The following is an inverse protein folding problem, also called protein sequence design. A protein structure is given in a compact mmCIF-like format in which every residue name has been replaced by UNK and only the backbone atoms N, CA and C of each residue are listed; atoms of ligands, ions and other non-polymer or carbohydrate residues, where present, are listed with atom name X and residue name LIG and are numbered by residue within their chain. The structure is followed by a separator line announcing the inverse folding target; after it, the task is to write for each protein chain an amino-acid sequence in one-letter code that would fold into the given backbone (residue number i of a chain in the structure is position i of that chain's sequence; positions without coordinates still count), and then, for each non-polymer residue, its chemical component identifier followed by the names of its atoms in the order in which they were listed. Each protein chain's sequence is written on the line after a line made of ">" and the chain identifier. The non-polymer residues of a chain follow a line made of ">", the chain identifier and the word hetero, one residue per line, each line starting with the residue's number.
data_IF_603375268410
#
_entry.id   IF_603375268410
#
_cell.length_a   1.000
_cell.length_b   1.000
_cell.length_c   1.000
_cell.angle_alpha   90.00
_cell.angle_beta   90.00
_cell.angle_gamma   90.00
#
_symmetry.space_group_name_H-M   'P 1'
#
loop_
_entity.id
_entity.type
_entity.pdbx_description
1 polymer ?
#
# COMPACT_ATOMS: atom_id res chain seq x y z
N UNK A 1 -0.62 5.61 12.87
CA UNK A 1 -0.20 4.67 11.72
C UNK A 1 -0.97 4.75 10.59
N UNK A 2 -1.96 5.06 10.50
CA UNK A 2 -2.95 5.49 9.50
C UNK A 2 -3.00 6.59 8.59
N UNK A 3 -2.60 7.46 9.74
CA UNK A 3 -2.59 8.83 8.57
C UNK A 3 -1.27 8.51 8.10
N UNK A 4 -0.40 8.56 8.85
CA UNK A 4 1.25 8.26 8.14
C UNK A 4 1.10 7.39 6.86
N UNK A 5 0.24 6.73 7.05
CA UNK A 5 0.36 5.23 6.09
C UNK A 5 -0.47 5.97 4.61
N UNK A 6 -1.48 6.85 4.91
CA UNK A 6 -2.51 7.82 3.84
C UNK A 6 -1.71 8.80 3.12
N UNK A 7 -1.20 9.58 4.22
CA UNK A 7 0.43 10.52 3.78
C UNK A 7 0.84 10.00 2.52
N UNK A 8 1.80 9.25 3.20
CA UNK A 8 2.82 8.57 2.64
C UNK A 8 2.27 8.22 0.90
N UNK A 9 0.96 7.20 0.97
CA UNK A 9 0.57 7.03 -0.47
C UNK A 9 0.00 7.81 -1.26
N UNK A 10 -0.26 9.47 -0.56
CA UNK A 10 -1.14 10.27 -1.42
C UNK A 10 0.02 10.95 -2.11
N UNK A 11 1.36 11.16 -1.28
CA UNK A 11 2.17 11.77 -1.82
C UNK A 11 3.41 10.82 -2.99
N UNK A 12 2.94 9.64 -2.99
CA UNK A 12 3.51 8.42 -3.71
C UNK A 12 2.99 8.71 -5.00
N UNK A 13 1.35 8.75 -5.38
CA UNK A 13 0.19 8.88 -5.99
C UNK A 13 0.41 10.64 -6.67
N UNK A 14 1.22 11.14 -6.15
CA UNK A 14 1.29 12.44 -7.32
C UNK A 14 -0.02 13.29 -7.07
N UNK A 15 -0.92 13.06 -6.43
CA UNK A 15 -2.46 13.16 -6.36
C UNK A 15 -3.17 12.69 -7.82
N UNK A 16 -2.82 11.32 -7.88
CA UNK A 16 -3.43 10.46 -9.30
C UNK A 16 -3.88 9.34 -8.60
N UNK A 17 -5.09 8.97 -8.99
CA UNK A 17 -5.40 7.21 -9.17
C UNK A 17 -4.16 6.63 -9.52
N UNK A 18 -3.81 5.40 -8.39
CA UNK A 18 -3.16 4.25 -9.36
C UNK A 18 -3.09 3.70 -9.93
N UNK A 19 -4.15 3.78 -10.64
CA UNK A 19 -4.54 2.47 -11.69
C UNK A 19 -5.29 3.32 -12.79
N UNK A 20 -5.75 4.28 -13.21
CA UNK A 20 -6.62 4.69 -13.99
C UNK A 20 -5.73 6.43 -14.59
N UNK A 21 -5.04 6.96 -13.43
CA UNK A 21 -4.44 7.91 -14.19
C UNK A 21 -5.41 9.13 -13.70
N UNK A 22 -6.40 8.85 -13.26
CA UNK A 22 -7.50 10.32 -13.07
C UNK A 22 -7.28 10.85 -11.52
N UNK A 23 -7.10 12.34 -12.37
CA UNK A 23 -6.94 13.14 -10.57
C UNK A 23 -7.77 13.02 -9.43
N UNK A 24 -7.23 13.05 -8.62
CA UNK A 24 -7.87 12.55 -7.39
C UNK A 24 -8.76 13.93 -6.77
N UNK A 25 -8.56 14.88 -7.17
CA UNK A 25 -9.08 15.99 -6.53
C UNK A 25 -10.57 16.35 -6.89
N UNK A 26 -11.17 15.63 -7.66
CA UNK A 26 -12.23 16.01 -7.78
C UNK A 26 -13.29 14.70 -7.09
N UNK A 27 -13.37 14.08 -6.30
CA UNK A 27 -13.42 13.54 -5.59
C UNK A 27 -13.01 13.00 -4.28
N UNK A 28 -13.39 11.89 -3.20
CA UNK A 28 -12.53 11.48 -2.09
C UNK A 28 -11.52 10.54 -2.69
N UNK A 29 -10.67 10.44 -1.97
CA UNK A 29 -9.75 9.46 -2.68
C UNK A 29 -10.02 8.54 -1.92
N UNK A 30 -9.52 7.39 -2.65
CA UNK A 30 -10.02 5.72 -1.02
C UNK A 30 -8.56 5.32 -1.50
N UNK A 31 -8.37 4.93 0.02
CA UNK A 31 -7.37 4.01 0.50
C UNK A 31 -7.55 2.93 0.61
N UNK A 32 -6.69 2.13 -0.23
CA UNK A 32 -6.97 0.69 -0.82
C UNK A 32 -5.34 -0.54 -0.56
N UNK A 33 -6.06 -1.27 0.90
CA UNK A 33 -4.62 -2.28 1.04
C UNK A 33 -4.16 -3.21 -0.68
N UNK A 34 -2.86 -3.24 -0.70
CA UNK A 34 -2.82 -4.34 -1.47
C UNK A 34 -2.57 -5.37 -1.47
N UNK A 35 -2.25 -5.97 -0.33
CA UNK A 35 -2.46 -6.98 0.45
C UNK A 35 -3.58 -7.04 1.37
N UNK A 36 -4.67 -7.68 1.12
CA UNK A 36 -5.76 -7.09 1.93
C UNK A 36 -5.86 -6.89 3.54
N UNK A 37 -6.21 -6.10 4.22
CA UNK A 37 -6.34 -6.35 5.56
C UNK A 37 -7.17 -7.00 6.13
N UNK A 38 -7.06 -8.54 6.54
CA UNK A 38 -7.94 -9.56 6.57
C UNK A 38 -6.63 -10.51 8.11
N UNK A 39 -7.36 -11.02 8.75
CA UNK A 39 -6.96 -11.99 10.00
C UNK A 39 -6.10 -12.89 9.31
N UNK A 40 -6.40 -13.54 8.30
CA UNK A 40 -5.52 -14.63 7.01
C UNK A 40 -4.26 -13.98 6.77
N UNK A 41 -4.18 -12.50 6.34
CA UNK A 41 -3.21 -12.02 6.12
C UNK A 41 -2.21 -11.68 7.11
N UNK A 42 -2.75 -10.89 7.99
CA UNK A 42 -2.30 -10.69 9.28
C UNK A 42 -0.93 -11.53 9.39
N UNK A 43 -1.85 -13.01 9.94
CA UNK A 43 -1.26 -13.90 10.33
C UNK A 43 0.21 -14.25 9.61
N UNK A 44 -0.55 -14.40 8.11
CA UNK A 44 1.09 -14.68 7.42
C UNK A 44 1.64 -13.70 6.88
N UNK A 45 1.80 -12.38 6.70
CA UNK A 45 2.43 -11.22 6.45
C UNK A 45 3.08 -10.73 7.75
N UNK A 46 2.34 -10.61 8.50
CA UNK A 46 2.64 -10.25 9.90
C UNK A 46 1.87 -8.65 9.82
N UNK A 47 1.68 -7.93 10.93
CA UNK A 47 0.97 -6.55 10.84
C UNK A 47 1.95 -5.29 10.43
N UNK A 48 3.27 -5.58 10.51
CA UNK A 48 4.14 -4.30 9.90
C UNK A 48 4.10 -4.28 8.34
N UNK A 49 3.97 -5.36 7.41
CA UNK A 49 3.70 -5.28 6.28
C UNK A 49 2.19 -5.03 5.70
N UNK A 50 0.81 -5.30 6.34
CA UNK A 50 -0.14 -4.77 6.32
C UNK A 50 -0.33 -3.26 6.44
N UNK A 51 0.56 -2.62 7.50
CA UNK A 51 0.41 -1.82 7.87
C UNK A 51 1.02 -0.90 7.09
N UNK A 52 1.81 -1.26 6.12
CA UNK A 52 3.29 -0.46 5.85
C UNK A 52 2.67 0.42 4.96
N UNK A 53 3.38 1.88 4.62
CA UNK A 53 2.77 2.59 3.73
C UNK A 53 3.05 2.06 2.16
N UNK A 54 3.93 1.36 1.97
CA UNK A 54 3.99 0.62 0.52
C UNK A 54 2.61 -0.62 0.08
N UNK A 55 2.03 -0.61 1.35
CA UNK A 55 0.80 -1.53 1.13
C UNK A 55 -0.22 -1.06 0.51
N UNK A 56 -0.32 0.40 1.03
CA UNK A 56 -1.73 1.41 0.73
C UNK A 56 -1.62 2.06 -0.41
N UNK A 57 -2.69 2.08 -1.27
CA UNK A 57 -2.69 2.99 -2.94
C UNK A 57 -3.83 3.57 -2.45
N UNK A 58 -3.27 5.25 -3.31
CA UNK A 58 -4.71 5.83 -3.27
C UNK A 58 -5.45 5.28 -5.05
N UNK A 59 -6.61 5.25 -5.19
CA UNK A 59 -7.80 5.34 -6.46
C UNK A 59 -9.07 5.86 -6.42
N UNK A 60 -9.47 6.14 -7.47
CA UNK A 60 -10.65 7.01 -7.39
C UNK A 60 -12.23 6.21 -7.60
N UNK A 61 -12.43 5.23 -7.01
CA UNK A 61 -13.41 4.26 -7.22
C UNK A 61 -13.07 2.88 -6.60
N UNK A 62 -14.18 1.65 -6.15
CA UNK A 62 -14.10 0.52 -5.81
C UNK A 62 -13.34 -0.27 -6.22
N UNK A 63 -13.72 -0.16 -7.84
CA UNK A 63 -12.96 -0.51 -9.27
C UNK A 63 -11.77 -0.53 -9.25
N UNK A 64 -10.94 0.70 -9.54
CA UNK A 64 -10.04 0.49 -8.96
C UNK A 64 -9.09 0.02 -7.83
N UNK A 65 -9.95 0.17 -6.48
CA UNK A 65 -9.20 -0.44 -5.36
C UNK A 65 -9.09 -2.18 -5.43
N UNK A 66 -9.98 -2.65 -5.96
CA UNK A 66 -10.04 -4.04 -6.21
C UNK A 66 -8.76 -4.56 -7.72
N UNK A 67 -8.37 -3.55 -8.70
CA UNK A 67 -7.57 -3.36 -9.42
C UNK A 67 -6.04 -3.79 -8.64
N UNK A 68 -6.65 -3.08 -7.60
CA UNK A 68 -4.99 -2.91 -6.75
C UNK A 68 -4.53 -3.77 -6.38
N UNK A 69 -5.29 -4.98 -5.47
CA UNK A 69 -5.37 -5.92 -4.97
C UNK A 69 -4.13 -7.08 -5.32
N UNK A 70 -3.37 -7.40 -4.74
CA UNK A 70 -2.69 -8.62 -5.23
C UNK A 70 -2.26 -9.53 -4.62
N UNK A 71 -3.35 -9.77 -3.36
CA UNK A 71 -3.76 -11.50 -2.21
C UNK A 71 -3.85 -12.06 -2.89
N UNK A 72 -4.35 -12.33 -4.16
CA UNK A 72 -4.20 -13.77 -4.97
C UNK A 72 -2.80 -13.67 -5.76
N UNK A 73 -1.96 -12.59 -5.84
CA UNK A 73 -0.62 -13.01 -6.66
C UNK A 73 0.21 -12.99 -5.73
N UNK A 74 0.83 -14.45 -5.04
CA UNK A 74 2.05 -14.69 -4.25
C UNK A 74 2.88 -13.95 -4.82
N UNK A 75 3.56 -14.13 -6.17
CA UNK A 75 4.95 -13.56 -6.79
C UNK A 75 4.96 -12.09 -6.51
N UNK A 76 3.55 -11.02 -6.59
CA UNK A 76 3.75 -9.88 -6.30
C UNK A 76 3.72 -9.54 -4.93
N UNK A 77 2.69 -10.49 -3.88
CA UNK A 77 2.98 -10.12 -2.74
C UNK A 77 4.88 -10.58 -2.13
N UNK A 78 5.32 -11.79 -2.37
CA UNK A 78 6.67 -11.49 -2.00
C UNK A 78 7.43 -10.53 -2.44
N UNK A 79 7.31 -9.94 -3.95
CA UNK A 79 7.80 -8.67 -4.25
C UNK A 79 7.72 -7.10 -3.17
N UNK A 80 6.39 -7.42 -2.93
CA UNK A 80 6.26 -5.92 -2.08
C UNK A 80 6.86 -6.68 -0.63
N UNK A 81 6.86 -7.52 -0.15
CA UNK A 81 7.40 -8.00 1.17
C UNK A 81 8.94 -7.55 1.14
N UNK A 82 9.56 -8.18 0.05
CA UNK A 82 11.23 -7.56 -0.10
C UNK A 82 11.05 -5.87 0.36
N UNK A 83 10.36 -5.28 -0.70
CA UNK A 83 10.62 -3.96 -0.77
C UNK A 83 10.31 -3.34 0.72
N UNK A 84 9.75 -3.22 1.29
CA UNK A 84 9.24 -3.54 3.07
C UNK A 84 10.42 -3.64 3.68
N UNK A 85 10.38 -4.93 3.60
CA UNK A 85 11.78 -5.39 4.23
C UNK A 85 13.72 -4.21 4.59
N UNK A 86 13.38 -4.35 2.75
CA UNK A 86 14.70 -3.84 2.53
C UNK A 86 14.62 -2.41 2.89
N UNK A 87 13.27 -1.21 3.29
CA UNK A 87 13.20 -0.19 3.38
C UNK A 87 13.47 0.29 5.29
N UNK A 88 13.10 -1.20 5.41
CA UNK A 88 13.06 -1.03 7.19
C UNK A 88 14.34 -1.18 6.96
N UNK A 89 14.85 -2.02 6.70
CA UNK A 89 16.35 -2.28 7.15
C UNK A 89 17.29 -1.45 6.47
N UNK A 90 17.21 -0.53 5.77
CA UNK A 90 17.74 0.90 5.67
C UNK A 90 17.16 1.63 6.28
N UNK A 91 16.11 1.89 7.34
CA UNK A 91 15.81 2.83 7.89
C UNK A 91 16.94 2.81 9.21
N UNK A 92 16.91 1.33 9.78
CA UNK A 92 17.59 1.09 10.99
C UNK A 92 19.59 1.24 10.91
N UNK A 93 19.92 1.33 8.88
CA UNK A 93 21.25 1.74 8.83
C UNK A 93 21.56 2.84 8.86
N UNK A 94 20.24 3.87 8.59
CA UNK A 94 20.20 5.14 9.06
C UNK A 94 20.21 5.96 9.84
N UNK A 95 20.12 5.37 11.00
CA UNK A 95 20.08 5.80 12.61
C UNK A 95 21.83 5.46 13.19
N UNK A 96 22.34 4.77 12.66
CA UNK A 96 23.55 4.57 12.95
C UNK A 96 24.32 5.71 13.24
#
# INVERSE_FOLDING_TARGET
>A
AEKEQRRYALAISGGVCEVCGRPLSDGQPQGAHRIGNTKANRAKYGDMVIDHPFNVGYTCSLKCNAALDISRNPAECIKLCKRIYTREALKYEGTK
#
